data_IF_346608199004
#
_entry.id   IF_346608199004
#
_cell.length_a   1.000
_cell.length_b   1.000
_cell.length_c   1.000
_cell.angle_alpha   90.00
_cell.angle_beta   90.00
_cell.angle_gamma   90.00
#
_symmetry.space_group_name_H-M   'P 1'
#
loop_
_entity.id
_entity.type
_entity.pdbx_description
1 polymer ?
#
# COMPACT_ATOMS: atom_id res chain seq x y z
N UNK A 1 31.81 15.27 21.06
CA UNK A 1 31.22 13.79 21.07
C UNK A 1 29.82 13.96 21.90
N UNK A 2 28.81 13.67 21.57
CA UNK A 2 27.70 13.96 21.94
C UNK A 2 27.27 12.67 23.29
N UNK A 3 27.28 12.89 24.46
CA UNK A 3 27.05 12.50 25.63
C UNK A 3 26.04 11.10 24.93
N UNK A 4 26.41 9.90 25.23
CA UNK A 4 25.16 8.73 25.13
C UNK A 4 23.76 8.93 26.05
N UNK A 5 22.14 8.92 25.22
CA UNK A 5 21.44 8.82 26.15
C UNK A 5 21.33 8.09 27.39
N UNK A 6 20.82 8.44 28.60
CA UNK A 6 20.97 7.83 29.75
C UNK A 6 20.17 6.57 29.57
N UNK A 7 20.85 5.41 30.10
CA UNK A 7 20.38 4.21 30.01
C UNK A 7 19.09 3.29 29.84
N UNK A 8 17.71 4.21 30.83
CA UNK A 8 16.32 4.49 30.02
C UNK A 8 15.88 4.58 28.79
N UNK A 9 16.10 5.02 28.12
CA UNK A 9 15.05 6.19 27.26
C UNK A 9 15.95 5.46 26.08
N UNK A 10 17.14 4.68 25.90
CA UNK A 10 17.20 3.75 25.29
C UNK A 10 16.95 2.48 24.81
N UNK A 11 16.32 1.88 26.06
CA UNK A 11 16.01 0.69 26.06
C UNK A 11 14.11 0.68 25.87
N UNK A 12 13.17 1.84 26.19
CA UNK A 12 12.31 2.53 25.79
C UNK A 12 12.12 2.75 24.24
N UNK A 13 13.59 3.54 23.80
CA UNK A 13 13.56 3.52 22.65
C UNK A 13 13.34 2.25 21.27
N UNK A 14 14.60 1.32 21.89
CA UNK A 14 14.56 -0.13 21.40
C UNK A 14 13.07 -0.53 21.87
N UNK A 15 12.31 -0.90 22.60
CA UNK A 15 10.79 -1.43 22.78
C UNK A 15 9.76 -0.83 21.94
N UNK A 16 10.18 0.51 21.92
CA UNK A 16 9.34 1.16 20.73
C UNK A 16 9.49 0.71 19.64
N UNK A 17 11.02 0.83 18.94
CA UNK A 17 11.04 0.55 17.40
C UNK A 17 10.53 -0.99 17.00
N UNK A 18 10.33 -2.03 17.85
CA UNK A 18 9.68 -3.39 18.23
C UNK A 18 7.80 -3.21 18.16
N UNK A 19 7.52 -2.28 18.19
CA UNK A 19 5.99 -2.26 18.08
C UNK A 19 5.93 -3.10 16.99
N UNK A 20 5.30 -4.19 17.19
CA UNK A 20 4.95 -5.12 16.23
C UNK A 20 3.23 -4.41 15.09
N UNK A 21 3.85 -3.82 13.75
CA UNK A 21 2.41 -3.37 12.75
C UNK A 21 1.27 -4.55 12.95
N UNK A 22 0.37 -4.58 13.28
CA UNK A 22 -0.78 -4.96 12.96
C UNK A 22 -1.62 -5.16 11.58
N UNK A 23 -1.81 -5.50 10.73
CA UNK A 23 -2.33 -5.70 9.32
C UNK A 23 -4.24 -5.06 9.94
N UNK A 24 -4.57 -3.58 9.26
CA UNK A 24 -5.86 -3.48 9.50
C UNK A 24 -6.82 -4.03 8.97
N UNK A 25 -6.60 -4.88 8.07
CA UNK A 25 -7.89 -6.01 7.54
C UNK A 25 -7.77 -7.27 7.80
N UNK A 26 -6.77 -7.77 8.78
CA UNK A 26 -7.13 -9.15 9.06
C UNK A 26 -6.21 -8.99 10.42
N UNK A 27 -5.58 -8.22 10.84
CA UNK A 27 -4.88 -8.32 11.99
C UNK A 27 -3.76 -9.03 12.13
N UNK A 28 -3.28 -9.82 11.02
CA UNK A 28 -1.99 -10.47 10.96
C UNK A 28 -0.73 -9.80 11.16
N UNK A 29 0.77 -9.82 11.73
CA UNK A 29 1.45 -9.33 12.05
C UNK A 29 2.20 -9.06 10.68
N UNK A 30 2.29 -7.49 10.13
CA UNK A 30 2.93 -6.95 8.83
C UNK A 30 4.34 -7.06 9.02
N UNK A 31 4.94 -7.75 7.55
CA UNK A 31 6.64 -7.88 7.81
C UNK A 31 7.41 -7.23 7.39
N UNK A 32 7.84 -6.31 7.52
CA UNK A 32 8.88 -5.23 6.41
C UNK A 32 9.42 -6.28 5.47
N UNK A 33 9.49 -5.25 3.77
CA UNK A 33 9.60 -5.57 2.94
C UNK A 33 10.64 -4.30 2.11
N UNK A 34 12.47 -4.47 1.79
CA UNK A 34 12.79 -3.10 1.55
C UNK A 34 13.27 -3.40 0.01
N UNK A 35 12.83 -2.80 -1.00
CA UNK A 35 12.54 -2.95 -2.24
C UNK A 35 13.08 -1.19 -2.82
N UNK A 36 14.32 -1.07 -3.39
CA UNK A 36 14.92 0.30 -3.91
C UNK A 36 14.94 0.78 -2.48
N UNK A 37 15.05 0.54 -1.73
CA UNK A 37 15.31 1.40 -0.42
C UNK A 37 14.00 2.00 0.24
N UNK A 38 12.73 1.39 -0.53
CA UNK A 38 11.27 1.17 0.27
C UNK A 38 10.88 0.85 1.30
N UNK A 39 10.94 1.28 2.16
CA UNK A 39 10.13 0.03 3.39
C UNK A 39 8.62 -0.37 2.91
N UNK A 40 8.32 -1.17 2.70
CA UNK A 40 6.65 -1.79 3.09
C UNK A 40 6.50 -2.81 3.75
N UNK A 41 5.11 -2.16 4.67
CA UNK A 41 4.98 -3.64 5.31
C UNK A 41 3.49 -4.07 4.58
N UNK A 42 4.07 -5.34 4.56
CA UNK A 42 3.18 -6.30 3.88
C UNK A 42 2.58 -7.51 5.01
N UNK A 43 1.35 -7.82 4.37
CA UNK A 43 0.68 -8.84 5.01
C UNK A 43 0.69 -10.16 4.20
N UNK A 44 2.14 -10.69 4.41
CA UNK A 44 2.76 -11.89 4.15
C UNK A 44 1.61 -13.17 4.83
N UNK A 45 1.34 -14.08 3.51
CA UNK A 45 0.27 -15.43 3.85
C UNK A 45 -0.73 -14.78 4.43
N UNK A 46 -1.60 -13.90 4.50
CA UNK A 46 -3.16 -13.25 4.81
C UNK A 46 -3.18 -12.96 3.54
N UNK A 47 -3.88 -11.55 3.90
CA UNK A 47 -4.71 -10.79 3.36
C UNK A 47 -3.53 -10.40 1.37
N UNK A 48 -2.43 -10.19 1.96
CA UNK A 48 -1.56 -9.57 0.93
C UNK A 48 -1.51 -8.24 0.80
N UNK A 49 -2.30 -7.37 2.04
CA UNK A 49 -2.54 -5.87 1.76
C UNK A 49 -1.20 -5.36 2.04
N UNK A 50 -0.71 -3.92 1.54
CA UNK A 50 0.37 -3.16 1.69
C UNK A 50 0.43 -1.88 2.45
N UNK A 51 1.01 -1.61 3.26
CA UNK A 51 1.38 -0.44 4.13
C UNK A 51 2.61 0.52 3.69
N UNK A 52 2.16 1.76 3.24
CA UNK A 52 3.75 2.57 2.14
C UNK A 52 3.47 3.93 3.38
N UNK A 53 4.07 4.06 4.26
CA UNK A 53 4.57 4.97 4.67
C UNK A 53 4.61 6.75 4.06
N UNK A 54 4.08 8.20 4.51
CA UNK A 54 4.55 9.09 3.66
C UNK A 54 5.91 9.30 3.67
N UNK A 55 6.78 9.22 4.63
CA UNK A 55 7.97 9.84 4.60
C UNK A 55 8.68 8.88 3.22
N UNK A 56 8.05 8.43 2.63
CA UNK A 56 9.07 7.67 0.86
C UNK A 56 8.53 8.51 0.39
N UNK A 57 7.05 9.09 0.14
CA UNK A 57 6.40 9.58 -1.48
C UNK A 57 7.39 9.97 -1.80
N UNK A 58 8.36 11.06 -1.40
CA UNK A 58 8.81 11.85 -2.38
C UNK A 58 10.51 11.40 -2.88
N UNK A 59 10.52 9.58 -2.43
CA UNK A 59 11.33 9.02 -3.51
C UNK A 59 11.41 8.13 -3.76
N UNK A 60 9.59 7.44 -4.19
CA UNK A 60 8.75 6.94 -4.97
C UNK A 60 9.12 7.93 -6.46
N UNK A 61 8.75 9.13 -6.60
CA UNK A 61 8.73 9.62 -7.27
C UNK A 61 10.01 10.04 -8.27
N UNK A 62 11.16 9.58 -7.68
CA UNK A 62 12.44 9.23 -8.21
C UNK A 62 12.47 8.12 -8.76
N UNK A 63 11.87 6.98 -8.48
CA UNK A 63 12.12 5.65 -8.62
C UNK A 63 11.25 5.46 -10.10
N UNK A 64 11.89 4.39 -10.75
CA UNK A 64 11.54 3.85 -11.98
C UNK A 64 10.76 2.46 -11.64
N UNK A 65 9.69 2.68 -12.80
CA UNK A 65 8.11 2.30 -12.28
C UNK A 65 8.45 0.39 -12.16
N UNK A 66 7.68 0.05 -11.66
CA UNK A 66 8.11 -1.41 -11.53
C UNK A 66 8.88 -2.56 -10.61
N UNK A 67 9.84 -1.22 -10.01
CA UNK A 67 10.62 -1.95 -8.99
C UNK A 67 10.04 -2.43 -7.79
N UNK A 68 9.05 -2.60 -7.32
CA UNK A 68 8.07 -2.57 -6.93
C UNK A 68 7.24 -4.24 -7.17
N UNK A 69 7.62 -4.45 -8.47
CA UNK A 69 6.56 -5.69 -8.92
C UNK A 69 6.56 -7.02 -8.42
N UNK A 70 7.54 -7.08 -7.45
CA UNK A 70 7.47 -8.16 -7.01
C UNK A 70 6.76 -8.50 -5.54
N UNK A 71 6.02 -7.36 -5.31
CA UNK A 71 5.19 -6.68 -4.16
C UNK A 71 3.31 -7.67 -4.94
N UNK A 72 3.56 -7.71 -5.82
CA UNK A 72 2.20 -8.69 -6.55
C UNK A 72 2.31 -10.00 -6.05
N UNK A 73 3.15 -10.59 -5.99
CA UNK A 73 3.42 -11.88 -6.10
C UNK A 73 3.51 -12.64 -4.35
N UNK A 74 3.41 -11.16 -3.30
CA UNK A 74 3.02 -11.72 -1.88
C UNK A 74 2.48 -12.99 -1.92
N UNK A 75 2.70 -13.97 -0.88
CA UNK A 75 2.31 -15.18 -0.62
C UNK A 75 0.82 -14.65 0.21
N UNK A 76 -0.27 -15.20 0.04
CA UNK A 76 -2.02 -15.22 0.46
C UNK A 76 -2.40 -16.37 0.84
N UNK A 77 -2.92 -16.33 2.01
CA UNK A 77 -3.97 -17.49 2.72
C UNK A 77 -5.34 -17.34 1.30
N UNK A 78 -5.94 -18.67 0.94
CA UNK A 78 -7.21 -18.88 0.51
C UNK A 78 -8.60 -17.97 1.45
N UNK A 79 -9.19 -17.62 0.98
CA UNK A 79 -10.50 -16.77 1.75
C UNK A 79 -10.53 -15.78 2.58
N UNK A 80 -9.06 -15.35 2.40
CA UNK A 80 -9.26 -14.65 3.72
C UNK A 80 -10.05 -13.01 3.40
N UNK A 81 -10.50 -12.76 4.74
CA UNK A 81 -11.36 -11.54 4.94
C UNK A 81 -11.38 -10.49 3.97
N UNK A 82 -12.05 -10.32 3.10
CA UNK A 82 -11.88 -8.45 2.69
C UNK A 82 -12.30 -7.64 3.59
N UNK A 83 -11.42 -6.32 3.47
CA UNK A 83 -11.95 -5.30 4.42
C UNK A 83 -13.34 -4.99 3.89
N UNK A 84 -14.26 -5.50 4.43
CA UNK A 84 -15.60 -4.96 4.74
C UNK A 84 -16.85 -4.68 5.29
N UNK A 85 -16.57 -3.41 6.01
CA UNK A 85 -17.57 -3.17 7.12
C UNK A 85 -17.21 -2.34 8.32
N UNK A 86 -15.87 -2.60 8.52
CA UNK A 86 -16.01 -2.38 9.95
C UNK A 86 -13.81 -1.23 9.80
N UNK A 87 -14.52 -0.21 10.81
CA UNK A 87 -13.81 1.09 10.58
C UNK A 87 -11.98 0.66 11.02
N UNK A 88 -11.01 0.20 10.01
CA UNK A 88 -9.46 0.25 10.60
C UNK A 88 -9.13 0.74 11.45
N UNK A 89 -8.33 0.32 12.39
CA UNK A 89 -7.23 1.14 12.52
C UNK A 89 -5.99 1.79 12.01
N UNK A 90 -5.39 2.77 12.21
CA UNK A 90 -3.96 2.72 11.63
C UNK A 90 -3.26 1.40 12.05
N UNK A 91 -1.95 1.05 10.96
CA UNK A 91 -1.33 0.15 11.94
C UNK A 91 -0.14 0.70 12.74
N UNK A 92 0.19 2.26 12.33
CA UNK A 92 1.12 2.99 12.93
C UNK A 92 0.60 3.86 13.59
N UNK A 93 -0.94 4.83 13.90
CA UNK A 93 -1.38 5.37 15.21
C UNK A 93 -2.12 5.12 16.04
N UNK A 94 -2.06 3.78 16.09
CA UNK A 94 -3.43 2.69 16.55
C UNK A 94 -4.61 3.16 16.75
N UNK A 95 -4.36 4.31 16.78
CA UNK A 95 -5.87 5.33 17.52
C UNK A 95 -6.79 5.93 16.31
N UNK A 96 -6.56 6.04 15.55
CA UNK A 96 -6.78 6.98 14.18
C UNK A 96 -7.65 5.93 13.12
N UNK A 97 -8.27 6.04 12.78
CA UNK A 97 -8.97 4.87 11.83
C UNK A 97 -8.72 5.74 10.39
N UNK A 98 -8.70 4.37 9.59
CA UNK A 98 -8.06 4.80 8.14
C UNK A 98 -9.88 5.01 7.15
N UNK A 99 -9.37 6.08 6.59
CA UNK A 99 -10.73 6.58 5.96
C UNK A 99 -10.52 6.23 4.23
N UNK A 100 -11.81 5.53 3.83
CA UNK A 100 -11.59 5.02 2.29
C UNK A 100 -11.45 6.07 1.39
N UNK A 101 -10.16 6.11 0.42
CA UNK A 101 -10.14 7.14 -0.87
C UNK A 101 -11.33 6.49 -2.02
N UNK A 102 -11.39 4.88 -2.13
CA UNK A 102 -12.28 4.33 -2.92
C UNK A 102 -12.14 2.97 -2.68
N UNK A 103 -13.30 1.98 -3.67
CA UNK A 103 -13.43 0.30 -3.02
C UNK A 103 -13.86 0.44 -4.35
N UNK A 104 -12.96 -0.80 -5.63
CA UNK A 104 -13.63 -0.99 -6.32
C UNK A 104 -13.82 -2.91 -5.70
N UNK A 105 -15.46 -3.45 -6.17
CA UNK A 105 -15.97 -4.72 -5.49
C UNK A 105 -15.19 -5.60 -6.94
N UNK A 106 -15.31 -4.58 -8.27
CA UNK A 106 -15.12 -5.95 -9.38
C UNK A 106 -13.46 -6.03 -9.75
N UNK A 107 -12.73 -4.94 -9.59
CA UNK A 107 -11.38 -5.04 -8.98
C UNK A 107 -10.64 -5.82 -7.91
N UNK A 108 -12.03 -5.94 -6.95
CA UNK A 108 -11.29 -6.71 -5.67
C UNK A 108 -9.76 -5.77 -4.88
N UNK A 109 -10.31 -4.21 -4.95
CA UNK A 109 -9.37 -3.45 -4.62
C UNK A 109 -9.84 -2.47 -3.78
N UNK A 110 -9.07 -2.13 -2.71
CA UNK A 110 -9.42 -1.23 -1.46
C UNK A 110 -8.02 0.44 -1.26
N UNK A 111 -8.26 1.52 -1.30
CA UNK A 111 -7.18 2.28 -1.08
C UNK A 111 -8.09 2.75 0.26
N UNK A 112 -6.91 2.86 1.41
CA UNK A 112 -7.52 3.50 2.60
C UNK A 112 -6.28 4.24 2.85
N UNK A 113 -6.45 5.64 4.01
CA UNK A 113 -5.60 6.38 4.05
C UNK A 113 -5.44 6.89 5.65
N UNK A 114 -4.14 7.18 6.31
CA UNK A 114 -4.52 7.79 7.71
C UNK A 114 -4.62 9.11 7.88
N UNK A 115 -5.55 10.06 8.41
CA UNK A 115 -5.64 11.30 8.51
C UNK A 115 -4.39 11.57 9.20
N UNK A 116 -3.88 11.07 10.32
CA UNK A 116 -2.95 11.77 11.10
C UNK A 116 -1.19 11.59 10.37
N UNK A 117 -1.13 10.05 10.37
CA UNK A 117 0.00 9.73 9.54
C UNK A 117 0.14 9.83 8.40
N UNK A 118 -0.45 10.15 7.29
CA UNK A 118 -1.27 10.09 5.97
C UNK A 118 -0.48 8.90 5.37
N UNK A 119 -0.08 7.81 6.08
CA UNK A 119 0.25 6.80 5.24
C UNK A 119 -0.68 5.92 4.60
N UNK A 120 -0.80 5.24 3.44
CA UNK A 120 -1.74 4.14 2.58
C UNK A 120 -2.11 2.59 3.00
N UNK A 121 -2.77 2.19 3.19
CA UNK A 121 -2.98 0.31 3.36
C UNK A 121 -3.62 0.73 1.54
N UNK A 122 -3.10 -0.06 1.11
CA UNK A 122 -3.46 -0.87 -0.29
C UNK A 122 -3.87 -1.97 -0.32
N UNK A 123 -5.29 -2.11 -0.72
CA UNK A 123 -5.21 -3.71 -0.95
C UNK A 123 -5.26 -3.94 -2.49
N UNK A 124 -4.76 -5.15 -3.00
CA UNK A 124 -4.59 -5.14 -3.86
C UNK A 124 -4.77 -6.97 -4.43
N UNK A 125 -6.52 -7.70 -3.34
CA UNK A 125 -6.64 -8.54 -3.70
C UNK A 125 -6.61 -9.00 -5.25
N UNK A 126 -7.63 -8.66 -6.23
CA UNK A 126 -7.91 -8.66 -7.02
C UNK A 126 -6.71 -9.31 -7.87
N UNK A 127 -5.45 -8.66 -7.64
CA UNK A 127 -4.34 -8.58 -8.87
C UNK A 127 -3.85 -10.06 -8.75
N UNK A 128 -4.30 -10.86 -7.20
CA UNK A 128 -3.11 -12.36 -6.85
C UNK A 128 -4.43 -13.44 -8.07
N UNK A 129 -5.84 -12.81 -8.37
CA UNK A 129 -6.35 -13.56 -9.33
C UNK A 129 -5.79 -13.60 -10.87
N UNK A 130 -5.38 -12.34 -11.27
CA UNK A 130 -4.84 -12.28 -12.66
C UNK A 130 -3.46 -13.36 -12.54
N UNK A 131 -2.61 -13.14 -11.43
CA UNK A 131 -1.92 -14.37 -11.97
C UNK A 131 -1.94 -15.91 -11.82
N UNK A 132 -3.08 -16.30 -11.72
CA UNK A 132 -3.53 -17.72 -12.23
C UNK A 132 -3.89 -17.93 -13.97
N UNK A 133 -4.08 -16.82 -14.32
CA UNK A 133 -4.03 -16.91 -15.77
C UNK A 133 -3.06 -17.30 -16.60
N UNK A 134 -3.66 -17.75 -17.90
CA UNK A 134 -2.16 -18.10 -18.86
C UNK A 134 -1.63 -17.02 -19.41
N UNK A 135 -0.13 -16.68 -19.35
CA UNK A 135 0.50 -15.38 -19.45
C UNK A 135 0.03 -14.63 -20.62
N UNK A 136 -0.64 -15.06 -21.72
CA UNK A 136 -0.85 -14.20 -22.98
C UNK A 136 -2.31 -13.11 -22.20
N UNK A 137 -3.12 -13.64 -21.68
CA UNK A 137 -4.15 -13.37 -21.02
C UNK A 137 -4.09 -12.38 -19.94
N UNK A 138 -3.10 -12.83 -19.41
CA UNK A 138 -2.27 -12.43 -17.42
C UNK A 138 -1.74 -10.93 -17.73
N UNK A 139 -0.87 -10.62 -18.78
CA UNK A 139 -0.30 -9.47 -19.32
C UNK A 139 -1.11 -8.41 -19.35
N UNK A 140 -2.28 -8.33 -20.29
CA UNK A 140 -3.15 -7.83 -20.54
C UNK A 140 -4.36 -7.36 -19.54
N UNK A 141 -4.74 -8.38 -18.72
CA UNK A 141 -5.43 -8.42 -17.18
C UNK A 141 -5.01 -7.44 -16.46
N UNK A 142 -3.56 -7.52 -16.27
CA UNK A 142 -2.97 -6.82 -15.02
C UNK A 142 -3.03 -5.38 -15.77
N UNK A 143 -2.69 -5.13 -16.83
CA UNK A 143 -2.32 -3.65 -18.04
C UNK A 143 -3.76 -3.13 -17.77
N UNK A 144 -4.82 -3.73 -17.48
CA UNK A 144 -6.22 -3.85 -17.62
C UNK A 144 -6.68 -3.10 -16.24
N UNK A 145 -6.05 -3.81 -15.34
CA UNK A 145 -6.25 -3.53 -13.93
C UNK A 145 -5.49 -2.34 -13.89
N UNK A 146 -4.51 -2.26 -13.76
CA UNK A 146 -3.61 -0.92 -13.41
C UNK A 146 -4.38 0.56 -14.33
N UNK A 147 -5.38 0.05 -15.64
CA UNK A 147 -5.39 1.51 -16.25
C UNK A 147 -6.86 1.70 -15.75
N UNK A 148 -7.66 0.67 -14.76
CA UNK A 148 -8.57 1.05 -14.29
C UNK A 148 -8.55 2.04 -13.29
N UNK A 149 -7.50 1.04 -12.43
CA UNK A 149 -7.84 2.23 -11.24
C UNK A 149 -6.82 3.13 -10.74
N UNK A 150 -6.02 3.42 -12.21
CA UNK A 150 -5.11 5.20 -12.27
C UNK A 150 -6.18 5.51 -12.74
N UNK A 151 -6.62 5.53 -14.51
CA UNK A 151 -7.53 6.10 -15.13
C UNK A 151 -8.73 6.41 -14.75
N UNK A 152 -9.85 5.74 -14.12
CA UNK A 152 -11.37 5.84 -13.57
C UNK A 152 -11.19 6.13 -12.21
N UNK A 153 -10.15 5.86 -11.00
CA UNK A 153 -10.74 5.76 -9.20
C UNK A 153 -9.64 6.95 -8.91
N UNK A 154 -8.39 6.89 -9.21
CA UNK A 154 -7.30 7.74 -9.00
C UNK A 154 -7.67 8.73 -9.20
N UNK A 155 -8.18 9.44 -10.66
CA UNK A 155 -8.27 11.06 -11.24
C UNK A 155 -9.68 11.03 -11.01
N UNK A 156 -10.75 10.17 -10.84
CA UNK A 156 -11.98 10.82 -9.99
C UNK A 156 -11.44 11.53 -8.49
N UNK A 157 -10.30 11.35 -7.95
CA UNK A 157 -9.92 12.17 -6.71
C UNK A 157 -9.89 13.50 -7.03
N UNK A 158 -9.25 13.71 -7.81
CA UNK A 158 -8.55 14.98 -8.65
C UNK A 158 -9.60 16.36 -8.32
N UNK A 159 -10.82 15.74 -8.67
CA UNK A 159 -11.91 16.62 -8.97
C UNK A 159 -12.50 17.58 -7.70
N UNK A 160 -12.09 17.01 -7.00
CA UNK A 160 -13.14 17.75 -5.55
C UNK A 160 -12.64 18.46 -4.48
N UNK A 161 -10.88 18.79 -4.52
CA UNK A 161 -10.29 19.56 -3.61
C UNK A 161 -8.36 19.68 -3.84
N UNK A 162 -8.14 20.66 -3.17
CA UNK A 162 -5.90 20.62 -3.45
C UNK A 162 -5.58 19.27 -2.71
N UNK A 163 -5.95 19.03 -1.69
CA UNK A 163 -5.43 17.79 -0.81
C UNK A 163 -5.69 16.47 -1.37
N UNK A 164 -6.99 16.54 -2.35
CA UNK A 164 -7.12 15.41 -3.06
C UNK A 164 -6.36 15.17 -4.23
N UNK A 165 -6.11 16.26 -4.99
CA UNK A 165 -5.23 16.67 -5.86
C UNK A 165 -4.09 15.73 -5.35
N UNK A 166 -3.27 16.51 -4.42
CA UNK A 166 -2.33 15.98 -3.79
C UNK A 166 -2.32 14.21 -3.39
N UNK A 167 -2.84 13.71 -2.79
CA UNK A 167 -3.37 12.06 -2.16
C UNK A 167 -2.92 11.26 -4.05
N UNK A 168 -4.12 11.88 -5.02
CA UNK A 168 -4.01 11.13 -6.19
C UNK A 168 -2.66 11.24 -6.98
N UNK A 169 -2.15 12.45 -6.66
CA UNK A 169 -0.26 11.94 -7.23
C UNK A 169 0.17 11.22 -6.47
N UNK A 170 0.45 11.09 -5.22
CA UNK A 170 1.39 9.94 -4.25
C UNK A 170 0.42 8.66 -4.57
N UNK A 171 -0.53 8.35 -5.06
CA UNK A 171 -1.28 6.91 -5.35
C UNK A 171 -0.83 6.34 -6.66
N UNK A 172 -0.90 7.85 -7.71
CA UNK A 172 -0.22 7.35 -8.80
C UNK A 172 1.49 6.92 -8.52
N UNK A 173 2.38 7.65 -8.21
CA UNK A 173 3.27 7.16 -7.65
C UNK A 173 3.10 6.04 -7.21
N UNK A 174 3.06 5.02 -5.75
CA UNK A 174 2.65 4.25 -5.59
C UNK A 174 2.31 3.15 -6.85
N UNK A 175 1.06 3.47 -7.12
CA UNK A 175 1.21 2.40 -8.66
C UNK A 175 1.69 2.20 -9.60
N UNK A 176 2.77 3.03 -9.82
CA UNK A 176 3.77 3.40 -11.00
C UNK A 176 4.85 2.51 -10.40
N UNK A 177 5.10 2.56 -9.21
CA UNK A 177 6.37 1.98 -8.39
C UNK A 177 5.71 0.36 -8.22
N UNK A 178 4.63 -0.56 -8.16
CA UNK A 178 3.94 -2.17 -8.20
C UNK A 178 4.07 -2.15 -9.89
N UNK A 179 3.43 -1.45 -10.55
CA UNK A 179 2.96 -2.01 -12.19
C UNK A 179 4.20 -2.17 -12.81
N UNK A 180 4.35 -3.34 -13.37
CA UNK A 180 4.92 -3.86 -14.65
C UNK A 180 5.81 -3.05 -15.40
N UNK A 181 4.97 -2.06 -16.03
CA UNK A 181 5.28 -1.09 -17.30
C UNK A 181 4.29 -0.21 -17.35
N UNK A 182 5.26 0.68 -17.20
CA UNK A 182 4.34 2.20 -16.88
C UNK A 182 4.23 3.40 -18.15
N UNK A 183 5.31 2.64 -18.98
CA UNK A 183 4.94 3.35 -20.26
C UNK A 183 3.57 3.81 -20.95
N UNK A 184 2.38 3.15 -20.80
CA UNK A 184 1.52 3.54 -21.63
C UNK A 184 0.44 3.66 -20.13
N UNK A 185 0.23 3.74 -18.98
CA UNK A 185 -0.40 4.35 -17.89
C UNK A 185 -0.58 6.03 -18.31
N UNK A 186 -0.88 6.08 -19.56
CA UNK A 186 -1.27 8.17 -19.14
C UNK A 186 -2.13 8.69 -18.40
N UNK A 187 -1.73 9.52 -17.93
CA UNK A 187 -2.17 10.51 -16.61
C UNK A 187 -3.41 11.53 -17.42
#
# INVERSE_FOLDING_TARGET
MENPPPRGKREQYLLSQFRIMKCPACQNELQENVIAGIKIQACRGECGGLWFDRFQFKKLQSLKSGLGQSLLMIERAEGVKIYRGAEHACPVCKTTLLYRHFFSAEANTEINQCSKCRGFWIDLAGLASLYSLPTNQRNKAIENYFSTIINEKISGMRSHHDDMAQQAQVLVEIFRFICPDSENLLI
#
